data_IF_255054536385
#
_entry.id   IF_255054536385
#
_cell.length_a   1.000
_cell.length_b   1.000
_cell.length_c   1.000
_cell.angle_alpha   90.00
_cell.angle_beta   90.00
_cell.angle_gamma   90.00
#
_symmetry.space_group_name_H-M   'P 1'
#
loop_
_entity.id
_entity.type
_entity.pdbx_description
1 polymer ?
#
# COMPACT_ATOMS: atom_id res chain seq x y z
N UNK A 1 13.39 4.92 -1.55
CA UNK A 1 12.59 4.03 -0.13
C UNK A 1 13.33 2.77 0.03
N UNK A 2 12.95 1.93 -0.99
CA UNK A 2 12.75 0.32 -0.58
C UNK A 2 14.94 -0.16 -0.84
N UNK A 3 15.53 0.98 -1.38
CA UNK A 3 16.89 0.76 -1.57
C UNK A 3 17.83 0.87 0.26
N UNK A 4 17.04 1.73 0.84
CA UNK A 4 17.05 1.95 2.20
C UNK A 4 16.91 1.19 2.98
N UNK A 5 15.25 0.65 3.18
CA UNK A 5 14.85 -0.59 3.82
C UNK A 5 15.97 -1.56 3.14
N UNK A 6 16.21 -2.23 2.09
CA UNK A 6 16.51 -3.18 1.79
C UNK A 6 18.30 -3.55 2.87
N UNK A 7 19.19 -2.57 2.77
CA UNK A 7 20.42 -2.20 3.01
C UNK A 7 20.19 -2.44 4.65
N UNK A 8 19.52 -1.77 5.24
CA UNK A 8 18.93 -2.35 6.36
C UNK A 8 18.56 -3.34 7.13
N UNK A 9 17.79 -4.36 6.30
CA UNK A 9 17.60 -5.37 6.10
C UNK A 9 18.73 -6.24 6.10
N UNK A 10 19.27 -6.42 5.00
CA UNK A 10 21.23 -6.91 4.45
C UNK A 10 21.68 -6.68 6.15
N UNK A 11 22.34 -5.49 6.16
CA UNK A 11 23.19 -5.34 7.46
C UNK A 11 22.53 -6.53 8.62
N UNK A 12 21.14 -6.12 8.69
CA UNK A 12 20.73 -6.70 9.93
C UNK A 12 21.34 -8.86 9.76
N UNK A 13 20.48 -9.09 8.47
CA UNK A 13 20.92 -10.23 9.04
C UNK A 13 22.27 -10.98 8.86
N UNK A 14 23.31 -9.89 8.23
CA UNK A 14 24.48 -10.65 7.47
C UNK A 14 25.12 -10.33 9.40
N UNK A 15 24.57 -9.15 10.37
CA UNK A 15 25.21 -9.73 11.47
C UNK A 15 24.41 -10.99 12.43
N UNK A 16 23.42 -11.56 11.93
CA UNK A 16 22.73 -13.00 12.21
C UNK A 16 23.57 -14.14 11.68
N UNK A 17 25.16 -13.71 11.11
CA UNK A 17 25.35 -14.93 10.06
C UNK A 17 24.88 -15.57 8.86
N UNK A 18 23.55 -14.85 8.38
CA UNK A 18 23.24 -15.50 7.44
C UNK A 18 24.12 -14.73 5.92
N UNK A 19 24.20 -15.77 4.83
CA UNK A 19 24.68 -15.22 3.86
C UNK A 19 23.87 -14.52 3.32
N UNK A 20 23.98 -13.59 2.76
CA UNK A 20 22.84 -12.37 2.13
C UNK A 20 23.46 -11.61 0.74
N UNK A 21 22.31 -12.56 -0.49
CA UNK A 21 22.70 -12.10 -1.63
C UNK A 21 21.54 -10.76 -2.24
N UNK A 22 22.00 -9.69 -2.57
CA UNK A 22 21.24 -8.49 -2.87
C UNK A 22 21.15 -8.44 -4.04
N UNK A 23 19.27 -8.29 -4.71
CA UNK A 23 19.18 -8.22 -5.81
C UNK A 23 17.91 -7.05 -5.85
N UNK A 24 18.47 -6.44 -6.79
CA UNK A 24 17.30 -5.39 -7.58
C UNK A 24 16.49 -5.90 -8.60
N UNK A 25 15.37 -5.11 -8.32
CA UNK A 25 14.20 -5.93 -9.69
C UNK A 25 14.50 -4.84 -10.56
N UNK A 26 14.56 -3.97 -10.54
CA UNK A 26 14.44 -2.67 -11.61
C UNK A 26 15.20 -3.13 -13.46
N UNK A 27 15.70 -4.16 -13.08
CA UNK A 27 16.32 -4.82 -14.28
C UNK A 27 15.71 -6.39 -14.56
N UNK A 28 15.31 -5.94 -15.53
CA UNK A 28 13.99 -6.87 -16.12
C UNK A 28 14.41 -8.41 -16.19
N UNK A 29 16.10 -8.73 -16.30
CA UNK A 29 16.71 -10.13 -16.30
C UNK A 29 17.58 -10.09 -15.08
N UNK A 30 16.65 -9.82 -13.65
CA UNK A 30 17.39 -10.14 -12.74
C UNK A 30 17.13 -11.50 -12.08
N UNK A 31 18.05 -11.73 -11.24
CA UNK A 31 17.82 -13.56 -10.77
C UNK A 31 18.36 -13.54 -9.74
N UNK A 32 18.08 -14.85 -9.04
CA UNK A 32 18.23 -15.13 -7.53
C UNK A 32 19.53 -16.14 -7.87
N UNK A 33 20.83 -16.13 -6.72
CA UNK A 33 22.08 -16.50 -6.53
C UNK A 33 21.57 -18.47 -6.35
N UNK A 34 22.36 -19.34 -6.98
CA UNK A 34 22.13 -20.65 -6.79
C UNK A 34 22.16 -20.86 -5.28
N UNK A 35 21.25 -21.81 -5.03
CA UNK A 35 20.97 -21.87 -3.48
C UNK A 35 20.65 -20.99 -2.68
N UNK A 36 19.71 -20.02 -3.10
CA UNK A 36 18.84 -18.93 -2.28
C UNK A 36 17.53 -19.85 -1.63
N UNK A 37 17.68 -19.48 -0.03
CA UNK A 37 16.92 -20.75 0.10
C UNK A 37 15.53 -19.94 0.29
N UNK A 38 15.28 -18.48 0.79
CA UNK A 38 14.43 -17.59 1.13
C UNK A 38 14.83 -16.36 0.59
N UNK A 39 13.61 -15.36 0.12
CA UNK A 39 13.88 -13.99 -0.23
C UNK A 39 12.99 -13.14 0.53
N UNK A 40 13.60 -12.31 1.24
CA UNK A 40 13.22 -10.82 1.91
C UNK A 40 12.92 -10.17 1.01
N UNK A 41 11.51 -10.24 0.82
CA UNK A 41 10.92 -8.68 0.14
C UNK A 41 11.19 -7.36 1.08
N UNK A 42 12.07 -6.70 0.91
CA UNK A 42 12.36 -5.18 1.25
C UNK A 42 11.51 -3.89 0.14
N UNK A 43 10.72 -4.40 -0.64
CA UNK A 43 9.97 -3.70 -1.93
C UNK A 43 8.87 -2.63 -1.23
N UNK A 44 8.56 -1.87 -1.89
CA UNK A 44 7.61 -0.70 -1.57
C UNK A 44 6.83 -0.65 -2.54
N UNK A 45 5.38 -0.52 -2.75
CA UNK A 45 4.89 0.15 -4.31
C UNK A 45 4.51 -0.95 -4.75
N UNK A 46 4.13 -0.43 -6.18
CA UNK A 46 4.09 -0.89 -7.31
C UNK A 46 5.17 -2.27 -7.84
N UNK A 47 4.91 -3.32 -8.08
CA UNK A 47 5.85 -4.64 -8.37
C UNK A 47 6.29 -5.15 -7.41
N UNK A 48 6.47 -4.68 -5.68
CA UNK A 48 6.61 -5.28 -4.83
C UNK A 48 5.54 -5.55 -4.03
N UNK A 49 4.54 -4.92 -4.03
CA UNK A 49 3.35 -4.99 -2.88
C UNK A 49 1.98 -5.38 -3.65
N UNK A 50 2.45 -5.71 -5.04
CA UNK A 50 1.36 -5.71 -6.05
C UNK A 50 0.92 -7.40 -6.30
N UNK A 51 1.35 -8.33 -5.83
CA UNK A 51 1.76 -9.45 -6.38
C UNK A 51 2.43 -10.00 -7.51
N UNK A 52 3.27 -9.02 -8.12
CA UNK A 52 4.14 -9.44 -9.58
C UNK A 52 5.14 -9.95 -9.30
N UNK A 53 5.99 -9.19 -7.81
CA UNK A 53 7.35 -9.75 -7.75
C UNK A 53 6.93 -11.51 -6.83
N UNK A 54 5.80 -11.10 -6.23
CA UNK A 54 5.59 -12.48 -5.56
C UNK A 54 4.84 -13.74 -6.38
N UNK A 55 4.26 -13.26 -7.67
CA UNK A 55 4.16 -14.20 -8.51
C UNK A 55 5.44 -14.81 -9.60
N UNK A 56 6.19 -14.29 -9.38
CA UNK A 56 7.43 -14.41 -10.27
C UNK A 56 8.75 -15.60 -9.21
N UNK A 57 8.37 -14.98 -7.96
CA UNK A 57 9.28 -15.55 -6.83
C UNK A 57 8.08 -17.17 -6.72
N UNK A 58 7.27 -17.24 -6.70
CA UNK A 58 6.31 -19.16 -6.46
C UNK A 58 6.66 -19.68 -8.06
N UNK A 59 6.58 -18.89 -9.40
CA UNK A 59 7.18 -19.16 -10.28
C UNK A 59 8.67 -20.32 -10.25
N UNK A 60 9.86 -19.11 -9.83
CA UNK A 60 10.85 -19.76 -9.14
C UNK A 60 11.37 -20.84 -8.19
N UNK A 61 9.69 -21.08 -7.60
CA UNK A 61 9.86 -22.16 -6.52
C UNK A 61 10.66 -21.71 -5.45
N UNK A 62 10.34 -20.68 -4.66
CA UNK A 62 11.63 -19.85 -4.07
C UNK A 62 10.71 -19.08 -2.62
N UNK A 63 10.74 -19.61 -1.57
CA UNK A 63 9.88 -19.17 -0.59
C UNK A 63 10.18 -17.59 -0.01
N UNK A 64 9.07 -16.73 0.13
CA UNK A 64 9.78 -14.98 0.70
C UNK A 64 8.67 -14.96 1.65
N UNK A 65 9.30 -13.54 2.12
CA UNK A 65 8.39 -12.76 3.41
C UNK A 65 7.32 -12.45 2.92
N UNK A 66 5.88 -12.22 3.76
CA UNK A 66 5.00 -11.89 3.40
C UNK A 66 3.52 -12.26 2.74
N UNK A 67 2.89 -11.59 2.15
CA UNK A 67 1.54 -11.97 1.87
C UNK A 67 2.11 -12.79 0.24
N UNK A 68 1.45 -13.87 0.06
CA UNK A 68 1.20 -14.42 -1.28
C UNK A 68 0.37 -13.31 -2.32
N UNK A 69 0.43 -13.78 -3.43
CA UNK A 69 -0.16 -13.44 -4.80
C UNK A 69 -1.12 -12.08 -4.74
N UNK A 70 -2.31 -13.50 -4.20
CA UNK A 70 -3.59 -12.81 -4.39
C UNK A 70 -3.94 -12.31 -3.36
N UNK A 71 -3.47 -12.57 -2.08
CA UNK A 71 -3.37 -11.22 -1.00
C UNK A 71 -2.91 -9.97 -1.61
N UNK A 72 -2.14 -9.88 -2.01
CA UNK A 72 -1.04 -8.98 -2.73
C UNK A 72 -1.59 -8.03 -3.21
N UNK A 73 -2.08 -8.68 -4.47
CA UNK A 73 -2.97 -7.80 -5.38
C UNK A 73 -4.13 -7.56 -4.75
N UNK A 74 -4.96 -8.10 -4.20
CA UNK A 74 -6.61 -7.65 -3.38
C UNK A 74 -5.91 -6.79 -2.62
N UNK A 75 -5.19 -6.59 -1.93
CA UNK A 75 -4.68 -5.23 -0.89
C UNK A 75 -3.54 -4.71 -1.33
N UNK A 76 -3.50 -4.39 -2.57
CA UNK A 76 -3.02 -3.17 -3.06
C UNK A 76 -3.84 -2.52 -3.87
N UNK A 77 -5.03 -3.17 -4.21
CA UNK A 77 -6.11 -2.60 -4.77
C UNK A 77 -7.50 -2.26 -4.48
N UNK A 78 -7.68 -0.91 -3.71
CA UNK A 78 -8.18 -0.45 -2.89
C UNK A 78 -10.50 -0.47 -3.49
N UNK A 79 -10.37 -0.81 -4.22
CA UNK A 79 -11.42 -0.74 -5.29
C UNK A 79 -11.82 -2.48 -4.71
N UNK A 80 -11.26 -3.43 -4.71
CA UNK A 80 -10.84 -4.78 -4.76
C UNK A 80 -10.87 -5.14 -3.19
N UNK A 81 -10.07 -4.07 -2.50
CA UNK A 81 -10.52 -3.87 -0.84
C UNK A 81 -11.31 -3.87 -0.24
N UNK A 82 -12.02 -2.57 -1.16
CA UNK A 82 -13.57 -2.57 -0.23
C UNK A 82 -14.82 -3.17 -0.94
N UNK A 83 -14.67 -4.05 -2.02
CA UNK A 83 -15.42 -5.00 -2.18
C UNK A 83 -15.51 -6.10 -1.27
N UNK A 84 -14.39 -6.49 -0.79
CA UNK A 84 -14.60 -7.79 0.27
C UNK A 84 -14.88 -7.11 1.67
N UNK A 85 -14.71 -5.95 1.97
CA UNK A 85 -15.20 -5.48 2.98
C UNK A 85 -16.92 -5.39 2.87
N UNK A 86 -17.27 -4.85 1.93
CA UNK A 86 -19.12 -4.98 1.61
C UNK A 86 -19.06 -6.19 2.00
N UNK A 87 -18.46 -7.46 1.18
CA UNK A 87 -18.94 -8.56 1.38
C UNK A 87 -18.69 -9.51 2.46
N UNK A 88 -17.68 -8.84 2.88
CA UNK A 88 -17.71 -9.65 4.47
C UNK A 88 -17.99 -8.97 5.86
N UNK A 89 -19.11 -8.01 5.43
CA UNK A 89 -19.66 -6.78 6.73
C UNK A 89 -18.38 -5.98 7.49
N UNK A 90 -16.87 -5.71 6.52
CA UNK A 90 -16.14 -5.05 7.60
C UNK A 90 -16.74 -3.65 7.15
N UNK A 91 -17.18 -3.03 8.60
CA UNK A 91 -16.80 -1.03 8.37
C UNK A 91 -15.65 -0.64 7.83
N UNK A 92 -15.89 -0.05 7.07
CA UNK A 92 -15.34 1.08 6.09
C UNK A 92 -16.17 2.56 5.18
N UNK A 93 -15.30 3.13 5.74
CA UNK A 93 -16.12 4.95 5.26
C UNK A 93 -17.09 4.31 3.71
N UNK A 94 -18.03 4.97 3.79
CA UNK A 94 -18.58 5.42 1.99
C UNK A 94 -17.41 5.92 1.03
N UNK A 95 -17.82 5.42 0.17
CA UNK A 95 -17.09 5.74 -0.87
C UNK A 95 -17.30 5.64 -2.34
N UNK A 96 -16.80 5.83 -3.41
CA UNK A 96 -16.85 5.81 -4.98
C UNK A 96 -15.41 5.48 -5.95
N UNK A 97 -15.75 5.15 -6.59
CA UNK A 97 -14.52 5.15 -7.58
C UNK A 97 -14.74 6.19 -8.54
N UNK A 98 -13.79 6.95 -8.96
CA UNK A 98 -13.69 8.17 -9.69
C UNK A 98 -12.96 8.28 -10.77
N UNK A 99 -12.82 9.05 -11.59
CA UNK A 99 -12.13 8.91 -12.67
C UNK A 99 -11.73 11.01 -12.73
N UNK A 100 -10.47 11.36 -13.45
CA UNK A 100 -9.91 12.80 -13.38
C UNK A 100 -11.58 13.40 -14.46
N UNK A 101 -11.85 14.11 -13.95
CA UNK A 101 -12.68 15.01 -14.56
C UNK A 101 -14.19 15.20 -14.27
N UNK A 102 -14.18 13.90 -12.92
CA UNK A 102 -15.65 13.65 -12.35
C UNK A 102 -16.32 14.70 -11.24
N UNK A 103 -17.54 15.12 -11.83
CA UNK A 103 -17.71 16.46 -10.65
C UNK A 103 -18.00 15.82 -9.23
N UNK A 104 -18.16 16.32 -8.43
CA UNK A 104 -18.21 15.86 -6.57
C UNK A 104 -19.16 15.43 -6.27
N UNK A 105 -18.61 14.32 -5.51
CA UNK A 105 -19.89 12.91 -5.36
C UNK A 105 -20.78 13.86 -4.77
N UNK A 106 -22.39 13.59 -5.25
CA UNK A 106 -23.23 13.67 -4.79
C UNK A 106 -23.65 12.39 -3.99
N UNK A 107 -23.94 12.49 -2.80
CA UNK A 107 -24.55 11.70 -1.76
C UNK A 107 -23.59 11.10 -0.67
N UNK A 108 -21.83 11.24 -0.72
CA UNK A 108 -21.01 11.17 0.14
C UNK A 108 -21.01 12.77 0.61
N UNK A 109 -20.54 12.92 1.97
CA UNK A 109 -20.45 14.03 3.04
C UNK A 109 -19.07 14.22 2.87
N UNK A 110 -18.96 15.68 2.68
CA UNK A 110 -17.70 16.50 2.93
C UNK A 110 -16.89 16.68 4.17
N UNK A 111 -15.49 16.49 4.94
CA UNK A 111 -14.68 15.99 3.82
C UNK A 111 -14.58 14.93 3.28
N UNK A 112 -14.12 15.04 2.04
CA UNK A 112 -13.53 13.77 1.38
C UNK A 112 -12.08 13.41 1.05
N UNK A 113 -11.43 12.32 1.16
CA UNK A 113 -10.08 12.02 0.98
C UNK A 113 -10.33 11.36 -0.43
N UNK A 114 -9.52 11.43 -1.31
CA UNK A 114 -9.13 11.15 -2.52
C UNK A 114 -7.62 10.59 -2.99
N UNK A 115 -8.24 9.28 -3.21
CA UNK A 115 -7.01 8.35 -2.91
C UNK A 115 -6.57 7.84 -4.50
N UNK A 116 -5.23 7.48 -4.95
CA UNK A 116 -5.15 6.64 -6.19
C UNK A 116 -5.40 5.21 -5.88
N UNK A 117 -6.19 4.28 -6.38
CA UNK A 117 -6.45 3.15 -6.38
C UNK A 117 -5.78 2.33 -6.06
N UNK A 118 -4.23 2.40 -7.11
CA UNK A 118 -3.04 1.08 -6.83
C UNK A 118 -1.91 1.57 -6.45
N UNK A 119 -1.96 2.85 -5.18
CA UNK A 119 -0.62 3.28 -4.91
C UNK A 119 -0.51 2.94 -3.44
N UNK A 120 0.47 3.05 -2.84
CA UNK A 120 0.92 2.80 -0.96
C UNK A 120 1.52 3.66 -0.39
N UNK A 121 0.86 3.90 0.82
CA UNK A 121 1.11 5.30 1.69
C UNK A 121 0.41 5.91 1.26
N UNK A 122 0.83 7.44 1.36
CA UNK A 122 -0.02 8.43 1.25
C UNK A 122 0.39 9.22 -0.34
N UNK A 123 1.14 8.75 -0.79
CA UNK A 123 1.05 9.20 -2.58
C UNK A 123 0.10 9.25 -3.25
N UNK A 124 -0.10 10.17 -3.72
CA UNK A 124 -1.38 11.10 -4.60
C UNK A 124 -2.80 11.14 -3.12
N UNK A 125 -2.59 11.23 -1.54
CA UNK A 125 -3.89 11.31 -0.95
C UNK A 125 -3.69 13.12 -0.79
N UNK A 126 -5.76 13.47 -1.01
CA UNK A 126 -5.96 14.46 -0.88
C UNK A 126 -6.92 14.38 -0.32
N UNK A 127 -6.89 15.76 0.82
CA UNK A 127 -8.16 15.89 1.96
C UNK A 127 -8.90 17.24 0.96
N UNK A 128 -10.22 16.91 0.81
CA UNK A 128 -11.00 18.01 0.25
C UNK A 128 -12.13 18.31 1.44
N UNK A 129 -11.87 19.83 1.68
CA UNK A 129 -11.98 20.04 2.72
C UNK A 129 -13.45 21.36 2.20
N UNK A 130 -13.09 21.49 0.91
CA UNK A 130 -13.88 22.85 0.17
C UNK A 130 -14.23 22.45 -0.84
N UNK A 131 -15.03 22.56 -1.48
CA UNK A 131 -15.66 22.03 -2.91
C UNK A 131 -14.81 22.42 -4.05
N UNK A 132 -14.61 23.89 -3.77
CA UNK A 132 -14.08 24.72 -4.51
C UNK A 132 -12.61 23.93 -4.81
N UNK A 133 -12.07 23.37 -4.25
CA UNK A 133 -10.47 22.84 -4.11
C UNK A 133 -10.92 21.12 -4.96
N UNK A 134 -11.90 20.66 -5.46
CA UNK A 134 -12.27 19.54 -5.54
C UNK A 134 -11.52 19.29 -7.18
N UNK A 135 -12.16 19.93 -8.04
CA UNK A 135 -11.18 19.89 -9.36
C UNK A 135 -9.48 19.88 -9.09
N UNK A 136 -8.56 20.32 -8.76
CA UNK A 136 -7.32 19.99 -8.42
C UNK A 136 -6.95 19.35 -7.42
N UNK A 137 -7.61 19.01 -6.57
CA UNK A 137 -7.33 17.65 -6.01
C UNK A 137 -7.47 16.18 -6.50
N UNK A 138 -8.91 16.34 -7.29
CA UNK A 138 -8.93 14.91 -8.07
C UNK A 138 -7.61 14.71 -9.44
N UNK A 139 -7.27 16.29 -9.92
CA UNK A 139 -6.73 15.79 -10.57
C UNK A 139 -5.34 15.27 -9.83
N UNK A 140 -4.63 16.03 -8.91
CA UNK A 140 -3.38 15.90 -8.19
C UNK A 140 -3.89 14.15 -7.92
N UNK A 141 -4.38 13.45 -7.50
CA UNK A 141 -4.70 12.24 -7.21
C UNK A 141 -4.69 11.49 -8.47
N UNK A 142 -5.22 11.89 -9.50
CA UNK A 142 -5.35 11.32 -10.73
C UNK A 142 -3.84 10.91 -11.79
N UNK A 143 -3.10 11.87 -11.12
CA UNK A 143 -1.41 11.77 -11.70
C UNK A 143 -0.68 10.37 -11.29
N UNK A 144 -1.26 9.69 -10.49
CA UNK A 144 -1.13 8.08 -10.10
C UNK A 144 -1.65 7.21 -10.29
N UNK A 145 -2.63 7.32 -11.52
CA UNK A 145 -2.90 5.77 -12.19
C UNK A 145 -4.72 6.38 -12.79
N UNK A 146 -5.08 7.17 -12.50
CA UNK A 146 -6.30 7.81 -13.42
C UNK A 146 -7.15 7.05 -12.48
N UNK A 147 -7.49 5.76 -12.10
CA UNK A 147 -8.62 5.47 -10.65
C UNK A 147 -8.22 6.26 -9.80
N UNK A 148 -9.47 7.06 -9.10
CA UNK A 148 -9.69 7.47 -7.49
C UNK A 148 -10.27 6.82 -6.92
N UNK A 149 -10.00 6.38 -5.68
CA UNK A 149 -10.98 6.20 -4.29
C UNK A 149 -11.24 7.61 -3.66
N UNK A 150 -12.78 7.55 -4.07
CA UNK A 150 -13.14 9.10 -3.00
C UNK A 150 -13.97 8.01 -2.00
N UNK A 151 -13.57 8.60 -0.97
CA UNK A 151 -13.97 8.50 0.82
C UNK A 151 -14.74 9.38 1.24
N UNK A 152 -15.74 9.16 2.42
CA UNK A 152 -15.98 10.35 3.75
C UNK A 152 -14.59 10.29 4.09
N UNK A 153 -14.67 11.62 4.99
CA UNK A 153 -13.61 11.41 5.84
C UNK A 153 -13.75 11.17 7.19
N UNK A 154 -13.03 10.18 7.38
CA UNK A 154 -13.95 9.87 9.05
C UNK A 154 -12.63 10.75 10.54
N UNK A 155 -12.96 10.62 11.43
CA UNK A 155 -12.26 11.74 12.26
C UNK A 155 -12.30 10.59 13.87
N UNK A 156 -11.17 10.18 13.87
CA UNK A 156 -10.47 9.33 15.11
C UNK A 156 -9.76 9.24 15.53
N UNK A 157 -9.10 8.56 15.93
CA UNK A 157 -7.66 7.64 16.34
C UNK A 157 -7.31 7.40 15.22
N UNK A 158 -5.98 7.60 14.50
CA UNK A 158 -5.59 6.14 13.64
C UNK A 158 -4.78 5.55 14.13
N UNK A 159 -5.38 3.97 14.27
CA UNK A 159 -4.61 2.81 14.59
C UNK A 159 -4.08 1.70 13.69
N UNK A 160 -3.28 0.77 13.86
CA UNK A 160 -2.46 -0.18 12.91
C UNK A 160 -2.50 -1.44 14.07
N UNK A 161 -2.80 -2.63 13.36
CA UNK A 161 -2.69 -4.00 13.96
C UNK A 161 -2.10 -4.56 13.58
N UNK A 162 -0.62 -5.15 13.70
CA UNK A 162 -0.10 -6.51 12.87
C UNK A 162 -0.37 -7.35 12.68
N UNK A 163 -0.09 -8.48 11.97
CA UNK A 163 -0.38 -9.84 11.78
C UNK A 163 1.13 -10.58 12.02
N UNK A 164 0.89 -11.60 12.47
CA UNK A 164 1.87 -12.24 12.20
C UNK A 164 1.60 -13.85 12.36
N UNK A 165 1.58 -14.54 11.16
CA UNK A 165 0.86 -15.93 11.26
C UNK A 165 -0.25 -15.51 11.16
N UNK A 166 -0.99 -16.67 11.98
CA UNK A 166 -2.33 -16.10 12.27
C UNK A 166 -3.06 -15.18 13.45
N UNK A 167 -2.37 -14.64 13.81
CA UNK A 167 -2.13 -14.04 15.39
C UNK A 167 -2.56 -12.62 14.96
N UNK A 168 -3.28 -11.62 15.54
CA UNK A 168 -3.55 -10.26 15.49
C UNK A 168 -2.10 -10.10 16.72
N UNK A 169 -1.46 -8.61 16.18
CA UNK A 169 -0.23 -8.17 17.44
C UNK A 169 -1.27 -6.85 18.07
N UNK A 170 -0.55 -6.89 19.42
CA UNK A 170 -1.27 -5.69 19.90
C UNK A 170 -1.54 -4.21 19.12
N UNK A 171 -2.69 -3.48 19.16
CA UNK A 171 -2.87 -2.55 18.46
C UNK A 171 -1.99 -1.40 18.80
N UNK A 172 -1.21 -0.45 17.95
CA UNK A 172 -0.47 0.07 17.96
C UNK A 172 -1.58 1.40 17.55
N UNK A 173 -1.52 2.72 18.45
CA UNK A 173 -1.73 4.23 17.93
C UNK A 173 -0.95 4.75 16.86
N UNK A 174 -1.24 5.38 16.12
CA UNK A 174 -0.39 6.28 15.27
C UNK A 174 -0.53 7.85 15.76
N UNK A 175 0.15 8.78 15.89
CA UNK A 175 0.21 9.71 16.71
C UNK A 175 0.88 10.78 15.70
N UNK A 176 0.88 10.91 14.36
CA UNK A 176 1.29 12.43 13.61
C UNK A 176 1.98 13.64 14.97
N UNK A 177 3.07 13.93 14.36
CA UNK A 177 2.98 15.51 15.20
C UNK A 177 2.82 16.27 14.96
N UNK A 178 2.05 16.47 12.93
CA UNK A 178 1.46 17.56 13.16
C UNK A 178 0.62 17.19 11.74
N UNK A 179 -0.98 17.47 11.83
CA UNK A 179 -1.54 16.71 10.44
C UNK A 179 -2.39 15.72 10.85
N UNK A 180 -2.73 14.96 9.43
CA UNK A 180 -2.39 13.48 9.02
C UNK A 180 -1.07 12.98 8.77
N UNK A 181 -0.90 11.31 9.41
CA UNK A 181 0.33 10.67 8.96
C UNK A 181 0.56 10.85 7.56
N UNK A 182 1.95 11.04 7.16
CA UNK A 182 2.17 10.78 5.60
C UNK A 182 3.64 11.14 5.76
N UNK A 183 4.48 11.43 4.41
CA UNK A 183 6.09 11.04 4.58
C UNK A 183 6.77 12.10 5.04
N UNK A 184 5.90 12.82 5.60
CA UNK A 184 6.39 14.01 6.30
C UNK A 184 6.27 14.67 7.59
N UNK A 185 5.55 13.44 8.14
CA UNK A 185 5.29 13.42 10.02
C UNK A 185 5.73 12.23 10.41
#
# INVERSE_FOLDING_TARGET
MSLRSGKAVIEALQSLGHRVDEVDPRTADWRLAPGTEVVFLALHGEYGEDGQVQTRLEADGVPYTGTGVHGSELAFDKELTKNVFAEKGIPTPRWLMMNAGNAAPVGLRAPWVLKPARQGSSVGLQMVVDASRWESALAAAGEHGGKILCEECINGREITVGILDDEALPIVEIQPKAGTFDYLN
#
